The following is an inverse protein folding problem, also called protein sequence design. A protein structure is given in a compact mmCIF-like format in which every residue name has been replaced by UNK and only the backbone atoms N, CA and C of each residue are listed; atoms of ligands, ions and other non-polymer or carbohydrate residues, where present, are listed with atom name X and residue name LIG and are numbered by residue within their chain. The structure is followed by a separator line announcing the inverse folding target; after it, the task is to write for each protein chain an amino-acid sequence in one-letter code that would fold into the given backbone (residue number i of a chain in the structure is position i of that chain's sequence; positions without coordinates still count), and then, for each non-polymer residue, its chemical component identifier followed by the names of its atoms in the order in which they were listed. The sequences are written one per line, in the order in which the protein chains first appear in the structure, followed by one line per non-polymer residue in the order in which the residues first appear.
data_IF_241865189595
#
_entry.id   IF_241865189595
#
_cell.length_a   1.000
_cell.length_b   1.000
_cell.length_c   1.000
_cell.angle_alpha   90.00
_cell.angle_beta   90.00
_cell.angle_gamma   90.00
#
_symmetry.space_group_name_H-M   'P 1'
#
loop_
_entity.id
_entity.type
_entity.pdbx_description
1 polymer ?
#
# COMPACT_ATOMS: atom_id res chain seq x y z
N UNK A 1 -7.28 -15.61 -6.73
CA UNK A 1 -6.19 -14.18 -6.01
C UNK A 1 -5.99 -14.24 -4.56
N UNK A 2 -4.50 -13.50 -4.26
CA UNK A 2 -3.85 -13.47 -2.91
C UNK A 2 -4.73 -12.97 -1.73
N UNK A 3 -5.14 -12.99 -0.86
CA UNK A 3 -5.78 -11.82 0.15
C UNK A 3 -4.92 -10.73 -0.04
N UNK A 4 -5.81 -9.46 -0.10
CA UNK A 4 -5.43 -8.66 0.17
C UNK A 4 -4.82 -8.15 1.35
N UNK A 5 -5.09 -8.62 2.44
CA UNK A 5 -4.06 -8.79 4.07
C UNK A 5 -2.86 -9.51 3.65
N UNK A 6 -3.15 -10.75 3.04
CA UNK A 6 -1.68 -11.46 3.08
C UNK A 6 -0.76 -10.28 1.50
N UNK A 7 -1.26 -9.98 1.13
CA UNK A 7 -0.64 -9.21 -0.01
C UNK A 7 0.16 -7.80 0.60
N UNK A 8 -0.83 -7.21 1.33
CA UNK A 8 0.14 -5.66 2.13
C UNK A 8 0.73 -5.79 3.42
N UNK A 9 0.51 -7.51 4.00
CA UNK A 9 1.46 -7.68 4.91
C UNK A 9 2.93 -8.10 4.15
N UNK A 10 2.66 -8.30 2.80
CA UNK A 10 4.20 -9.34 2.29
C UNK A 10 4.41 -7.26 1.72
N UNK A 11 3.89 -6.95 1.58
CA UNK A 11 4.62 -5.27 0.92
C UNK A 11 4.86 -4.57 2.34
N UNK A 12 4.59 -4.59 3.37
CA UNK A 12 4.84 -3.81 4.79
C UNK A 12 6.51 -4.81 5.56
N UNK A 13 6.34 -6.27 5.13
CA UNK A 13 7.62 -7.15 4.87
C UNK A 13 8.81 -6.40 4.11
N UNK A 14 8.54 -6.48 2.95
CA UNK A 14 9.28 -6.11 1.66
C UNK A 14 9.99 -4.90 1.80
N UNK A 15 8.82 -3.42 2.14
CA UNK A 15 9.27 -2.09 2.40
C UNK A 15 10.10 -2.07 3.79
N UNK A 16 9.83 -2.75 4.92
CA UNK A 16 10.51 -2.96 6.27
C UNK A 16 11.98 -3.27 5.80
N UNK A 17 12.29 -4.52 5.36
CA UNK A 17 13.51 -5.03 5.46
C UNK A 17 14.40 -4.38 4.40
N UNK A 18 13.76 -3.75 3.60
CA UNK A 18 14.81 -2.94 2.25
C UNK A 18 15.16 -1.77 2.41
N UNK A 19 13.96 -1.09 2.80
CA UNK A 19 13.76 0.33 3.11
C UNK A 19 13.83 1.24 4.23
N UNK A 20 12.34 1.13 4.69
CA UNK A 20 11.95 1.95 6.07
C UNK A 20 11.23 1.20 6.19
N UNK A 21 10.70 1.51 7.65
CA UNK A 21 9.63 0.86 8.49
C UNK A 21 8.38 1.69 8.38
N UNK A 22 7.47 0.43 7.80
CA UNK A 22 6.18 1.05 7.99
C UNK A 22 4.93 -0.24 8.17
N UNK A 23 4.05 0.11 8.43
CA UNK A 23 2.85 -0.66 8.74
C UNK A 23 1.52 0.09 8.23
N UNK A 24 1.40 -1.86 7.40
CA UNK A 24 0.03 -1.50 6.54
C UNK A 24 -1.12 -1.70 7.02
N UNK A 25 -2.62 -1.34 7.02
CA UNK A 25 -3.19 -1.71 7.30
C UNK A 25 -4.10 -1.89 6.29
N UNK A 26 -4.96 -2.61 5.74
CA UNK A 26 -6.45 -2.13 4.86
C UNK A 26 -7.27 -1.96 5.79
N UNK A 27 -8.61 -1.02 5.44
CA UNK A 27 -9.36 -0.08 6.43
C UNK A 27 -10.47 -0.64 5.38
N UNK A 28 -11.32 -0.23 4.96
CA UNK A 28 -12.50 -0.07 4.41
C UNK A 28 -12.57 -0.80 3.03
N UNK A 29 -14.01 -0.99 2.80
CA UNK A 29 -13.85 -1.36 0.89
C UNK A 29 -15.50 -0.41 0.83
N UNK A 30 -15.57 0.33 0.21
CA UNK A 30 -16.41 1.23 -0.53
C UNK A 30 -16.81 0.76 -1.67
N UNK A 31 -17.49 1.15 -2.44
CA UNK A 31 -18.06 0.45 -3.81
C UNK A 31 -16.99 -0.18 -4.70
N UNK A 32 -16.32 -1.12 -4.11
CA UNK A 32 -15.46 -2.26 -4.68
C UNK A 32 -13.76 -1.82 -4.71
N UNK A 33 -13.69 -0.21 -4.28
CA UNK A 33 -12.54 0.00 -4.02
C UNK A 33 -11.99 -0.10 -2.77
N UNK A 34 -11.15 -1.02 -1.93
CA UNK A 34 -10.41 -1.22 -0.81
C UNK A 34 -9.47 0.17 -0.89
N UNK A 35 -9.30 0.58 0.71
CA UNK A 35 -8.62 1.49 1.00
C UNK A 35 -7.80 1.02 2.12
N UNK A 36 -6.37 1.17 1.46
CA UNK A 36 -5.04 0.89 2.29
C UNK A 36 -4.52 1.63 2.35
N UNK A 37 -3.90 1.46 3.97
CA UNK A 37 -3.04 3.02 4.90
C UNK A 37 -1.61 2.34 4.84
N UNK A 38 -0.48 3.16 4.32
CA UNK A 38 0.70 2.38 5.23
C UNK A 38 1.12 3.39 6.09
N UNK A 39 1.81 3.09 7.61
CA UNK A 39 2.30 4.52 8.26
C UNK A 39 3.38 4.43 9.05
N UNK A 40 4.57 5.15 9.10
CA UNK A 40 5.44 4.81 9.98
C UNK A 40 5.46 5.44 11.30
N UNK A 41 6.48 5.26 12.08
CA UNK A 41 6.76 5.79 13.85
C UNK A 41 6.34 7.04 13.77
N UNK A 42 6.60 7.88 13.17
CA UNK A 42 6.47 9.54 12.76
C UNK A 42 4.81 9.70 12.74
N UNK A 43 4.19 8.39 12.55
CA UNK A 43 2.65 9.10 12.02
C UNK A 43 2.21 10.13 11.03
N UNK A 44 3.53 9.59 10.17
CA UNK A 44 3.20 10.01 8.51
C UNK A 44 2.99 8.86 8.04
N UNK A 45 2.01 8.94 6.75
CA UNK A 45 1.17 8.15 5.99
C UNK A 45 1.06 8.33 4.53
N UNK A 46 0.82 7.18 3.57
CA UNK A 46 0.86 7.19 2.16
C UNK A 46 -0.68 5.76 2.72
N UNK A 47 -2.11 7.08 2.22
CA UNK A 47 -3.11 6.36 1.87
C UNK A 47 -3.46 6.02 0.17
N UNK A 48 -3.78 4.49 -0.32
CA UNK A 48 -4.23 4.29 -1.37
C UNK A 48 -5.35 3.94 -1.80
N UNK A 49 -6.40 3.67 -2.88
CA UNK A 49 -7.45 2.73 -2.84
C UNK A 49 -7.08 2.15 -4.05
N UNK A 50 -7.79 0.49 -3.97
CA UNK A 50 -6.90 -0.45 -5.03
C UNK A 50 -8.74 -0.58 -5.35
N UNK A 51 -8.83 -1.08 -6.75
CA UNK A 51 -9.73 -1.73 -7.59
C UNK A 51 -9.25 -2.93 -7.66
N UNK A 52 -9.26 -4.21 -6.74
CA UNK A 52 -8.90 -5.71 -7.25
C UNK A 52 -9.48 -5.99 -8.24
N UNK A 53 -10.43 -6.00 -8.64
CA UNK A 53 -10.78 -6.67 -9.99
C UNK A 53 -10.46 -6.38 -10.71
N UNK A 54 -10.29 -4.58 -11.41
CA UNK A 54 -9.67 -3.87 -12.61
C UNK A 54 -7.83 -4.00 -12.31
N UNK A 55 -7.23 -4.61 -11.06
CA UNK A 55 -5.75 -4.54 -11.08
C UNK A 55 -5.22 -2.74 -11.36
N UNK A 56 -6.12 -2.08 -10.34
CA UNK A 56 -5.76 -0.63 -10.44
C UNK A 56 -5.81 -0.15 -9.26
N UNK A 57 -4.64 0.59 -8.25
CA UNK A 57 -4.69 1.71 -7.58
C UNK A 57 -4.37 2.76 -7.67
N UNK A 58 -4.63 3.60 -6.60
CA UNK A 58 -3.91 5.40 -6.85
C UNK A 58 -4.01 5.66 -5.14
N UNK A 59 -3.45 6.62 -5.28
CA UNK A 59 -2.60 7.46 -4.05
C UNK A 59 -3.90 8.13 -3.53
N UNK A 60 -4.54 8.18 -2.56
CA UNK A 60 -5.49 9.02 -1.88
C UNK A 60 -4.72 10.06 -1.07
N UNK A 61 -3.96 10.18 -0.36
CA UNK A 61 -3.08 10.83 0.81
C UNK A 61 -1.67 10.49 0.80
N UNK A 62 -0.65 11.24 0.70
CA UNK A 62 0.74 11.39 1.14
C UNK A 62 0.64 12.62 2.10
N UNK A 63 1.32 11.82 3.30
CA UNK A 63 1.59 13.33 4.28
C UNK A 63 3.05 12.89 4.45
N UNK A 64 4.09 13.41 5.24
CA UNK A 64 5.39 13.79 5.74
C UNK A 64 6.40 12.35 4.82
N UNK A 65 5.32 11.59 3.68
CA UNK A 65 6.88 10.62 2.97
C UNK A 65 7.45 11.34 1.90
N UNK A 66 8.28 11.11 1.08
CA UNK A 66 8.86 12.25 0.00
C UNK A 66 7.73 11.25 -1.37
N UNK A 67 7.99 12.20 -2.25
CA UNK A 67 8.04 11.31 -3.53
C UNK A 67 8.37 10.08 -4.05
N UNK A 68 9.95 9.71 -3.88
CA UNK A 68 10.70 8.47 -3.98
C UNK A 68 9.85 7.22 -3.12
N UNK A 69 10.03 7.52 -1.78
CA UNK A 69 9.33 6.62 -0.76
C UNK A 69 7.26 6.70 -1.43
N UNK A 70 6.77 7.31 -1.35
CA UNK A 70 5.34 6.92 -2.45
C UNK A 70 5.38 5.93 -3.45
N UNK A 71 6.58 6.39 -4.63
CA UNK A 71 6.94 5.73 -5.88
C UNK A 71 7.16 4.41 -5.67
N UNK A 72 7.81 4.12 -4.59
CA UNK A 72 8.70 3.13 -4.30
C UNK A 72 7.54 1.95 -3.70
N UNK A 73 6.73 2.26 -2.72
CA UNK A 73 5.58 1.47 -2.13
C UNK A 73 4.71 1.48 -2.96
N UNK A 74 4.01 2.32 -4.20
CA UNK A 74 3.27 2.13 -5.14
C UNK A 74 3.66 1.18 -5.95
N UNK A 75 5.02 1.33 -6.30
CA UNK A 75 5.38 0.10 -7.45
C UNK A 75 5.31 -1.15 -6.81
N UNK A 76 5.93 -1.35 -5.63
CA UNK A 76 5.91 -2.64 -4.23
C UNK A 76 4.59 -3.72 -4.47
N UNK A 77 3.30 -2.09 -3.57
CA UNK A 77 1.99 -2.63 -3.95
C UNK A 77 1.66 -3.40 -5.16
N UNK A 78 2.06 -2.62 -6.20
CA UNK A 78 1.46 -3.08 -7.60
C UNK A 78 1.76 -4.22 -7.68
N UNK A 79 3.23 -4.50 -7.90
CA UNK A 79 3.96 -5.60 -8.01
C UNK A 79 3.50 -6.86 -7.34
N UNK A 80 3.18 -6.84 -6.03
CA UNK A 80 3.17 -8.10 -4.75
C UNK A 80 1.75 -8.00 -4.88
N UNK A 81 0.61 -7.09 -5.33
CA UNK A 81 -0.90 -6.80 -5.32
C UNK A 81 -1.67 -7.81 -6.27
N UNK A 82 -1.13 -6.99 -7.68
CA UNK A 82 -1.33 -7.59 -9.30
C UNK A 82 -0.42 -7.89 -9.51
N UNK A 83 0.26 -9.01 -9.23
CA UNK A 83 1.33 -9.99 -10.27
C UNK A 83 0.53 -10.29 -11.66
N UNK A 84 1.57 -9.99 -12.70
CA UNK A 84 1.17 -10.70 -14.09
C UNK A 84 1.03 -12.05 -13.92
#
# INVERSE_FOLDING_TARGET
MKNIHNSVSDVQEFITTNHFPVVGNVLDTVDGWTVVEFKNANNDIIRLEAHLQDHNACVLLQRGFTNDQRDLLMDTFMRLVFPE
#
